data_IF_115749312522
#
_entry.id   IF_115749312522
#
_cell.length_a   1.000
_cell.length_b   1.000
_cell.length_c   1.000
_cell.angle_alpha   90.00
_cell.angle_beta   90.00
_cell.angle_gamma   90.00
#
_symmetry.space_group_name_H-M   'P 1'
#
loop_
_entity.id
_entity.type
_entity.pdbx_description
1 polymer ?
#
# COMPACT_ATOMS: atom_id res chain seq x y z
N UNK A 1 -70.85 -42.63 -18.41
CA UNK A 1 -71.92 -41.73 -18.18
C UNK A 1 -71.58 -40.13 -18.00
N UNK A 2 -70.57 -39.80 -18.86
CA UNK A 2 -71.05 -39.38 -20.64
C UNK A 2 -72.02 -37.97 -20.60
N UNK A 3 -71.12 -37.19 -21.62
CA UNK A 3 -71.95 -35.91 -22.18
C UNK A 3 -71.81 -34.80 -21.46
N UNK A 4 -71.07 -34.01 -21.26
CA UNK A 4 -71.27 -32.49 -22.53
C UNK A 4 -70.34 -31.17 -22.82
N UNK A 5 -69.83 -31.30 -23.44
CA UNK A 5 -69.94 -30.48 -24.68
C UNK A 5 -70.72 -28.84 -24.53
N UNK A 6 -69.76 -27.88 -23.99
CA UNK A 6 -70.03 -26.81 -24.04
C UNK A 6 -69.07 -25.80 -24.70
N UNK A 7 -68.68 -25.21 -26.21
CA UNK A 7 -67.67 -24.17 -26.28
C UNK A 7 -68.66 -23.47 -25.97
N UNK A 8 -68.62 -22.17 -25.73
CA UNK A 8 -67.56 -21.59 -26.44
C UNK A 8 -66.86 -20.25 -25.50
N UNK A 9 -66.35 -19.40 -26.41
CA UNK A 9 -66.20 -17.82 -25.90
C UNK A 9 -64.54 -16.93 -25.31
N UNK A 10 -63.86 -16.54 -25.93
CA UNK A 10 -63.19 -15.36 -25.59
C UNK A 10 -63.03 -14.86 -24.02
N UNK A 11 -61.65 -15.06 -24.04
CA UNK A 11 -61.04 -13.70 -23.36
C UNK A 11 -59.30 -13.90 -23.31
N UNK A 12 -58.49 -13.16 -24.18
CA UNK A 12 -57.33 -13.15 -24.49
C UNK A 12 -57.01 -11.92 -23.05
N UNK A 13 -55.85 -12.84 -22.64
CA UNK A 13 -54.46 -12.51 -21.85
C UNK A 13 -52.97 -13.15 -22.62
N UNK A 14 -52.55 -12.36 -23.54
CA UNK A 14 -51.59 -12.59 -24.42
C UNK A 14 -50.25 -12.47 -23.09
N UNK A 15 -49.86 -12.43 -21.88
CA UNK A 15 -48.65 -12.50 -21.44
C UNK A 15 -47.17 -12.57 -21.66
N UNK A 16 -47.31 -11.67 -22.32
CA UNK A 16 -45.95 -11.33 -23.05
C UNK A 16 -44.86 -11.16 -22.01
N UNK A 17 -43.91 -12.67 -21.48
CA UNK A 17 -42.63 -12.64 -20.61
C UNK A 17 -41.85 -11.53 -21.31
N UNK A 18 -42.18 -10.72 -20.83
CA UNK A 18 -40.39 -9.31 -21.04
C UNK A 18 -39.77 -9.82 -19.95
N UNK A 19 -38.63 -10.29 -20.08
CA UNK A 19 -37.42 -10.41 -18.96
C UNK A 19 -37.28 -9.31 -18.76
N UNK A 20 -37.23 -8.21 -17.73
CA UNK A 20 -37.53 -6.94 -17.67
C UNK A 20 -35.66 -6.99 -17.04
N UNK A 21 -34.64 -7.01 -18.12
CA UNK A 21 -33.29 -6.55 -17.85
C UNK A 21 -33.36 -5.22 -16.66
N UNK A 22 -33.07 -5.68 -15.60
CA UNK A 22 -32.74 -5.33 -14.51
C UNK A 22 -31.11 -4.73 -14.31
N UNK A 23 -31.21 -3.91 -15.24
CA UNK A 23 -29.64 -3.38 -15.33
C UNK A 23 -29.43 -1.78 -14.15
N UNK A 24 -29.52 -2.67 -13.20
CA UNK A 24 -28.75 -1.21 -11.90
C UNK A 24 -27.57 -2.28 -11.30
N UNK A 25 -27.05 -2.90 -11.35
CA UNK A 25 -25.77 -2.91 -10.82
C UNK A 25 -24.02 -3.06 -11.73
N UNK A 26 -24.48 -1.72 -11.55
CA UNK A 26 -22.44 -1.24 -11.55
C UNK A 26 -21.88 -1.28 -10.56
N UNK A 27 -21.36 -2.60 -10.50
CA UNK A 27 -20.43 -2.88 -9.41
C UNK A 27 -19.53 -2.20 -10.11
N UNK A 28 -18.83 -1.23 -9.55
CA UNK A 28 -17.35 -0.28 -9.61
C UNK A 28 -16.43 -1.85 -9.69
N UNK A 29 -16.29 -2.29 -10.34
CA UNK A 29 -15.16 -3.33 -10.24
C UNK A 29 -13.61 -2.45 -9.51
N UNK A 30 -13.55 -2.80 -8.43
CA UNK A 30 -12.10 -2.43 -8.25
C UNK A 30 -11.33 -2.91 -8.88
N UNK A 31 -10.24 -2.55 -9.29
CA UNK A 31 -9.27 -3.06 -10.25
C UNK A 31 -8.72 -4.44 -9.07
N UNK A 32 -8.91 -5.57 -10.49
CA UNK A 32 -8.27 -6.94 -9.98
C UNK A 32 -6.59 -6.62 -9.41
N UNK A 33 -6.79 -7.39 -8.19
CA UNK A 33 -5.65 -7.48 -8.09
C UNK A 33 -4.92 -8.43 -8.38
N UNK A 34 -4.01 -8.65 -9.54
CA UNK A 34 -3.38 -9.73 -9.99
C UNK A 34 -2.84 -10.48 -8.86
N UNK A 35 -2.29 -10.13 -7.80
CA UNK A 35 -1.85 -11.05 -6.50
C UNK A 35 -2.70 -11.51 -6.11
N UNK A 36 -4.10 -11.35 -5.95
CA UNK A 36 -5.40 -12.45 -5.62
C UNK A 36 -5.75 -13.40 -6.21
N UNK A 37 -5.08 -12.96 -7.90
CA UNK A 37 -5.62 -14.07 -8.97
C UNK A 37 -4.67 -15.14 -9.29
N UNK A 38 -3.23 -14.70 -9.06
CA UNK A 38 -2.35 -15.48 -9.24
C UNK A 38 -1.78 -16.15 -8.07
N UNK A 39 -2.27 -17.49 -7.49
CA UNK A 39 -1.49 -17.49 -5.91
C UNK A 39 0.15 -17.84 -5.92
N UNK A 40 0.90 -18.32 -7.30
CA UNK A 40 2.03 -18.40 -7.31
C UNK A 40 2.70 -16.91 -7.27
N UNK A 41 2.15 -15.55 -6.77
CA UNK A 41 3.24 -14.61 -5.93
C UNK A 41 2.29 -14.27 -4.84
N UNK A 42 3.15 -14.94 -4.10
CA UNK A 42 3.05 -14.70 -2.37
C UNK A 42 3.01 -13.67 -1.86
N UNK A 43 1.92 -12.53 -1.69
CA UNK A 43 2.19 -10.91 -1.56
C UNK A 43 2.28 -11.49 0.33
N UNK A 44 3.55 -11.13 0.45
CA UNK A 44 4.33 -11.15 1.54
C UNK A 44 3.92 -9.97 2.76
N UNK A 45 2.36 -10.28 3.13
CA UNK A 45 1.86 -9.47 4.17
C UNK A 45 2.70 -9.02 5.49
N UNK A 46 2.76 -7.73 5.92
CA UNK A 46 3.78 -7.36 6.71
C UNK A 46 2.93 -8.06 8.14
N UNK A 47 3.97 -8.44 9.59
CA UNK A 47 2.83 -8.92 10.67
C UNK A 47 2.20 -7.17 10.93
N UNK A 48 1.79 -7.31 12.13
CA UNK A 48 0.67 -6.33 12.43
C UNK A 48 1.01 -6.10 14.07
N UNK A 49 2.50 -6.34 14.11
CA UNK A 49 3.17 -5.90 15.48
C UNK A 49 3.39 -4.20 16.26
N UNK A 50 3.72 -3.75 15.09
CA UNK A 50 3.86 -2.10 14.91
C UNK A 50 2.43 -1.74 13.99
N UNK A 51 2.02 -0.70 14.10
CA UNK A 51 0.87 -0.37 13.64
C UNK A 51 1.57 1.47 13.06
N UNK A 52 1.26 1.77 12.05
CA UNK A 52 1.73 2.92 11.77
C UNK A 52 0.58 3.64 11.61
N UNK A 53 0.85 5.20 12.48
CA UNK A 53 0.03 5.85 12.60
C UNK A 53 0.17 7.04 11.79
N UNK A 54 1.24 7.58 11.39
CA UNK A 54 1.58 8.89 10.53
C UNK A 54 2.65 8.75 9.76
N UNK A 55 2.82 9.68 8.49
CA UNK A 55 4.21 9.10 8.09
C UNK A 55 4.20 10.68 7.59
N UNK A 56 4.95 11.20 7.98
CA UNK A 56 5.70 12.46 7.27
C UNK A 56 6.79 12.59 6.28
N UNK A 57 6.72 12.59 5.31
CA UNK A 57 7.43 12.35 3.83
C UNK A 57 8.12 13.58 3.61
N UNK A 58 9.57 13.43 3.12
CA UNK A 58 9.84 14.98 1.99
C UNK A 58 10.61 13.77 1.05
N UNK A 59 10.55 14.34 -0.36
CA UNK A 59 10.57 13.92 -1.35
C UNK A 59 11.88 14.83 -2.27
N UNK A 60 13.28 15.14 -2.65
CA UNK A 60 13.52 15.81 -3.49
C UNK A 60 14.06 15.27 -4.46
N UNK A 61 13.66 15.74 -6.18
CA UNK A 61 13.90 15.63 -7.28
C UNK A 61 14.89 16.46 -7.72
N UNK A 62 15.90 15.40 -8.38
CA UNK A 62 16.78 15.82 -9.44
C UNK A 62 16.15 15.52 -11.10
N UNK A 63 15.82 16.37 -11.14
CA UNK A 63 15.42 16.14 -12.75
C UNK A 63 16.65 16.13 -13.89
N UNK A 64 17.33 16.49 -13.48
CA UNK A 64 18.72 16.32 -14.71
C UNK A 64 19.27 15.25 -14.26
N UNK A 65 19.74 13.97 -13.34
CA UNK A 65 19.68 13.21 -13.01
C UNK A 65 18.85 12.22 -12.96
N UNK A 66 17.86 12.17 -13.27
CA UNK A 66 16.36 11.28 -13.07
C UNK A 66 16.91 10.76 -11.73
N UNK A 67 17.08 11.28 -10.89
CA UNK A 67 17.44 10.57 -9.51
C UNK A 67 16.77 11.07 -8.59
N UNK A 68 16.02 11.05 -7.34
CA UNK A 68 15.24 11.53 -6.04
C UNK A 68 16.42 11.09 -4.92
N UNK A 69 16.10 11.55 -4.13
CA UNK A 69 16.38 11.34 -2.23
C UNK A 69 15.65 12.11 -1.19
N UNK A 70 15.23 11.71 -0.70
CA UNK A 70 13.95 11.21 0.29
C UNK A 70 14.49 11.33 1.97
N UNK A 71 13.40 11.53 2.89
CA UNK A 71 13.29 11.01 4.34
C UNK A 71 11.87 10.92 4.90
N UNK A 72 11.45 9.61 5.24
CA UNK A 72 10.24 9.29 5.79
C UNK A 72 10.27 9.46 7.60
N UNK A 73 9.18 9.94 8.03
CA UNK A 73 9.30 9.92 9.83
C UNK A 73 7.76 8.94 10.37
N UNK A 74 7.80 8.27 9.97
CA UNK A 74 7.40 6.89 10.38
C UNK A 74 6.96 6.94 11.67
N UNK A 75 5.85 7.50 12.40
CA UNK A 75 5.18 7.40 13.71
C UNK A 75 4.21 6.18 13.63
N UNK A 76 4.41 4.85 14.33
CA UNK A 76 4.11 3.44 14.80
C UNK A 76 3.75 3.50 16.46
N UNK A 77 2.47 2.43 16.72
CA UNK A 77 2.21 2.02 17.76
C UNK A 77 2.54 0.98 17.96
N UNK A 78 2.95 0.28 18.86
CA UNK A 78 3.37 -1.34 19.43
C UNK A 78 2.16 -1.87 19.39
N UNK A 79 1.19 -2.60 18.86
CA UNK A 79 0.43 -3.48 19.31
C UNK A 79 0.74 -5.03 19.79
N UNK A 80 1.52 -5.24 19.73
CA UNK A 80 2.17 -6.69 20.23
C UNK A 80 4.03 -6.56 20.79
N UNK A 81 4.21 -6.96 21.85
CA UNK A 81 5.63 -7.06 22.05
C UNK A 81 6.40 -7.31 20.92
N UNK A 82 7.73 -7.04 20.26
CA UNK A 82 8.28 -7.74 19.33
C UNK A 82 9.69 -6.30 19.01
N UNK A 83 11.02 -7.42 18.49
CA UNK A 83 11.90 -6.72 18.49
C UNK A 83 12.54 -6.01 17.45
N UNK A 84 11.30 -6.17 15.94
CA UNK A 84 11.72 -5.57 14.70
C UNK A 84 10.75 -5.01 13.75
N UNK A 85 11.44 -3.70 13.08
CA UNK A 85 10.75 -3.29 12.04
C UNK A 85 10.47 -4.28 11.01
N UNK A 86 9.54 -4.89 10.03
CA UNK A 86 9.51 -4.59 8.75
C UNK A 86 8.38 -3.82 8.20
N UNK A 87 9.33 -3.16 6.86
CA UNK A 87 8.80 -2.71 6.06
C UNK A 87 9.08 -2.94 4.83
N UNK A 88 7.91 -2.62 3.93
CA UNK A 88 8.44 -2.58 2.58
C UNK A 88 9.88 -2.03 1.78
N UNK A 89 10.52 -2.10 0.98
CA UNK A 89 11.24 -1.59 0.34
C UNK A 89 12.15 -2.00 -0.84
N UNK A 90 11.32 -1.46 -2.08
CA UNK A 90 11.96 -2.16 -3.08
C UNK A 90 13.50 -1.90 -3.43
N UNK A 91 14.02 -3.26 -4.24
CA UNK A 91 15.45 -3.79 -4.03
C UNK A 91 16.24 -2.58 -4.62
N UNK A 92 15.73 -1.40 -5.27
CA UNK A 92 16.21 -0.24 -5.79
C UNK A 92 16.19 0.81 -5.14
N UNK A 93 15.16 0.69 -4.11
CA UNK A 93 15.40 1.86 -3.54
C UNK A 93 16.27 1.90 -2.37
N UNK A 94 17.71 2.81 -2.07
CA UNK A 94 18.72 2.50 -1.28
C UNK A 94 18.63 3.59 -0.15
N UNK A 95 18.34 2.57 1.19
CA UNK A 95 18.21 3.03 2.48
C UNK A 95 19.75 3.77 2.90
N UNK A 96 19.66 4.80 3.34
CA UNK A 96 20.76 4.93 4.68
C UNK A 96 20.64 4.41 5.98
N UNK A 97 20.98 3.39 5.88
CA UNK A 97 21.18 2.20 7.10
C UNK A 97 21.99 3.00 8.07
N UNK A 98 23.26 3.84 7.62
CA UNK A 98 24.39 4.64 9.42
C UNK A 98 23.05 5.54 9.64
N UNK A 99 22.59 6.23 8.63
CA UNK A 99 21.77 7.71 9.65
C UNK A 99 20.20 6.94 9.91
N UNK A 100 20.10 5.79 10.04
CA UNK A 100 18.60 4.93 10.24
C UNK A 100 18.36 5.54 11.76
N UNK A 101 17.42 6.05 12.95
CA UNK A 101 16.81 6.20 13.56
C UNK A 101 15.66 5.86 13.65
N UNK A 102 15.71 5.09 15.39
CA UNK A 102 14.17 4.45 15.98
C UNK A 102 14.07 5.42 17.30
N UNK A 103 13.52 6.48 17.27
CA UNK A 103 13.35 6.85 18.93
C UNK A 103 11.95 6.44 19.12
N UNK A 104 12.06 6.37 20.81
CA UNK A 104 10.81 6.33 21.42
C UNK A 104 10.15 7.61 22.09
N UNK A 105 8.83 7.86 22.22
CA UNK A 105 8.13 8.74 22.47
C UNK A 105 7.38 8.57 24.07
N UNK A 106 8.00 9.29 24.58
CA UNK A 106 7.34 9.39 26.12
C UNK A 106 5.71 9.63 26.10
N UNK A 107 5.03 8.66 26.34
CA UNK A 107 3.31 8.95 26.96
C UNK A 107 3.10 9.36 28.20
N UNK A 108 3.70 10.93 27.95
CA UNK A 108 3.43 11.47 29.36
C UNK A 108 3.90 12.84 29.58
N UNK A 109 4.19 14.12 28.62
CA UNK A 109 4.04 15.28 28.47
C UNK A 109 5.58 15.77 29.13
N UNK A 110 6.59 14.81 28.92
CA UNK A 110 7.75 15.43 30.16
C UNK A 110 8.42 15.24 28.50
N UNK A 111 8.59 16.97 28.10
CA UNK A 111 9.26 17.53 26.55
C UNK A 111 10.62 17.01 27.31
N UNK A 112 11.18 16.30 26.20
CA UNK A 112 12.66 16.08 25.98
C UNK A 112 13.71 14.69 26.29
N UNK A 113 13.05 14.30 26.37
CA UNK A 113 13.50 12.61 26.54
C UNK A 113 12.98 11.64 25.76
N UNK A 114 13.23 11.50 24.33
CA UNK A 114 13.21 10.43 23.30
C UNK A 114 13.97 9.95 23.67
N UNK A 115 13.92 8.45 23.77
CA UNK A 115 15.06 7.60 23.88
C UNK A 115 15.55 6.88 22.71
N UNK A 116 16.95 6.72 22.20
CA UNK A 116 17.15 6.30 21.11
C UNK A 116 16.76 4.90 21.31
N UNK A 117 16.00 3.94 20.31
CA UNK A 117 16.31 2.47 20.38
C UNK A 117 17.04 1.66 19.99
N UNK A 118 18.44 0.83 20.22
CA UNK A 118 19.20 0.39 19.90
C UNK A 118 19.26 -0.91 18.80
N UNK A 119 19.64 -0.29 17.58
CA UNK A 119 19.55 -1.49 16.43
C UNK A 119 20.72 -2.18 16.41
N UNK A 120 20.48 -3.67 16.19
CA UNK A 120 21.20 -4.82 16.10
C UNK A 120 21.60 -4.50 14.71
N UNK A 121 20.88 -4.63 13.79
CA UNK A 121 21.27 -5.02 11.97
C UNK A 121 20.26 -4.47 11.77
N UNK A 122 20.34 -4.49 9.85
CA UNK A 122 19.75 -3.99 8.83
C UNK A 122 19.56 -5.29 8.33
N UNK A 123 18.88 -5.75 7.98
CA UNK A 123 18.48 -6.46 6.79
C UNK A 123 17.55 -6.19 5.34
N UNK A 124 17.95 -6.77 4.24
CA UNK A 124 16.77 -7.05 2.94
C UNK A 124 16.57 -8.41 2.82
N UNK A 125 15.48 -9.21 2.63
CA UNK A 125 14.87 -10.31 2.43
C UNK A 125 15.47 -10.26 1.08
N UNK A 126 16.23 -11.81 0.93
CA UNK A 126 16.25 -11.67 -0.59
C UNK A 126 15.11 -12.31 -1.63
N UNK A 127 15.27 -11.73 -2.98
CA UNK A 127 13.60 -11.62 -3.74
C UNK A 127 12.71 -11.35 -2.91
N UNK A 128 12.39 -10.62 -2.02
CA UNK A 128 11.32 -10.04 -1.25
C UNK A 128 11.76 -8.25 -1.50
N UNK A 129 10.71 -7.45 -1.37
CA UNK A 129 10.92 -5.79 -1.11
C UNK A 129 10.37 -5.86 -0.16
N UNK A 130 11.57 -6.30 0.84
CA UNK A 130 11.37 -5.93 2.15
C UNK A 130 12.56 -5.34 3.14
N UNK A 131 12.44 -4.92 4.03
CA UNK A 131 13.38 -4.32 4.41
C UNK A 131 12.72 -4.84 6.20
N UNK A 132 14.20 -5.57 6.97
CA UNK A 132 13.84 -5.96 8.32
C UNK A 132 15.01 -5.17 9.31
N UNK A 133 14.74 -4.65 10.47
CA UNK A 133 15.54 -3.75 11.17
C UNK A 133 14.96 -4.63 12.45
N UNK A 134 16.16 -4.84 12.92
CA UNK A 134 16.39 -5.59 14.26
C UNK A 134 16.88 -5.07 15.30
N UNK A 135 16.75 -5.12 16.71
CA UNK A 135 16.67 -4.18 17.79
C UNK A 135 17.27 -5.00 18.84
N UNK A 136 17.98 -4.50 19.79
CA UNK A 136 18.49 -5.12 20.91
C UNK A 136 17.73 -5.38 21.48
N UNK A 137 16.73 -4.69 22.23
CA UNK A 137 15.42 -4.66 22.73
C UNK A 137 14.19 -4.59 22.38
N UNK A 138 13.53 -5.17 23.17
CA UNK A 138 11.70 -5.35 22.68
C UNK A 138 11.01 -4.01 22.79
N UNK A 139 10.00 -3.46 21.96
CA UNK A 139 9.31 -2.27 21.57
C UNK A 139 7.98 -2.91 22.96
N UNK A 140 7.97 -1.57 23.96
CA UNK A 140 6.68 -2.14 24.61
C UNK A 140 5.41 -2.12 23.91
N UNK A 141 4.42 -3.01 24.10
CA UNK A 141 3.19 -3.46 23.46
C UNK A 141 2.09 -1.53 24.14
N UNK A 142 1.50 -1.02 23.39
CA UNK A 142 0.99 -0.12 23.52
C UNK A 142 2.11 1.67 23.78
N UNK A 143 3.40 1.17 23.74
CA UNK A 143 4.31 2.27 23.15
C UNK A 143 4.29 3.20 21.60
N UNK A 144 4.70 4.12 21.68
CA UNK A 144 4.79 5.18 20.45
C UNK A 144 6.46 5.26 19.85
N UNK A 145 6.78 4.78 18.54
CA UNK A 145 7.48 5.28 18.26
C UNK A 145 7.53 6.17 17.07
N UNK A 146 8.74 6.18 16.83
CA UNK A 146 9.25 7.28 15.08
C UNK A 146 10.75 6.40 14.68
N UNK A 147 10.19 5.79 13.66
CA UNK A 147 11.29 5.33 12.36
C UNK A 147 11.25 6.93 11.30
N UNK A 148 12.66 6.93 11.73
CA UNK A 148 13.77 8.29 10.62
C UNK A 148 14.43 7.92 9.91
N UNK A 149 13.67 7.54 8.41
CA UNK A 149 14.77 6.65 7.22
C UNK A 149 14.92 8.04 6.28
N UNK A 150 16.46 7.59 6.13
CA UNK A 150 16.83 8.41 4.89
C UNK A 150 17.01 7.84 3.38
N UNK A 151 16.33 7.87 2.22
CA UNK A 151 16.62 7.50 1.04
C UNK A 151 16.57 7.58 -0.22
N UNK A 152 17.64 7.15 -1.22
CA UNK A 152 17.40 7.60 -2.10
C UNK A 152 16.45 6.61 -3.36
N UNK A 153 16.90 6.84 -4.54
CA UNK A 153 16.43 6.24 -6.04
C UNK A 153 16.69 6.96 -7.28
N UNK A 154 16.55 6.02 -8.48
CA UNK A 154 15.88 6.51 -9.70
C UNK A 154 14.44 6.84 -10.04
N UNK A 155 14.73 7.70 -10.57
CA UNK A 155 13.18 8.24 -11.51
C UNK A 155 13.33 7.39 -12.57
N UNK A 156 12.03 6.46 -12.62
CA UNK A 156 11.97 5.68 -13.97
C UNK A 156 11.49 6.05 -15.05
N UNK A 157 11.82 5.29 -16.44
CA UNK A 157 10.98 5.80 -17.24
C UNK A 157 9.36 5.06 -17.89
N UNK A 158 9.40 4.13 -16.92
CA UNK A 158 8.01 3.09 -16.45
C UNK A 158 7.19 3.75 -15.73
N UNK A 159 5.81 2.72 -16.31
CA UNK A 159 4.78 3.90 -15.19
C UNK A 159 4.65 2.92 -13.99
N UNK A 160 5.28 2.74 -13.20
CA UNK A 160 5.90 2.08 -11.87
C UNK A 160 6.10 3.19 -11.01
N UNK A 161 5.72 2.90 -9.70
CA UNK A 161 6.15 4.00 -8.90
C UNK A 161 6.86 5.56 -8.87
N UNK A 162 7.88 6.27 -8.97
CA UNK A 162 8.04 7.12 -9.01
C UNK A 162 8.60 7.00 -10.55
N UNK A 163 7.79 7.81 -11.33
CA UNK A 163 8.59 7.94 -12.14
C UNK A 163 8.33 9.93 -13.51
N UNK A 164 9.22 9.17 -14.40
CA UNK A 164 9.13 10.62 -15.35
C UNK A 164 7.78 10.67 -16.47
N UNK A 165 6.67 11.35 -16.61
CA UNK A 165 5.91 11.71 -17.73
C UNK A 165 6.51 12.56 -18.97
N UNK A 166 6.50 12.59 -19.74
CA UNK A 166 6.77 13.81 -21.19
C UNK A 166 5.73 14.09 -22.36
N UNK A 167 5.64 15.10 -22.24
CA UNK A 167 4.53 15.71 -23.03
C UNK A 167 4.87 16.35 -23.99
N UNK A 168 3.95 16.35 -25.26
CA UNK A 168 4.21 17.13 -26.24
C UNK A 168 3.45 18.88 -26.44
N UNK A 169 4.12 19.93 -26.50
CA UNK A 169 3.97 20.94 -26.80
C UNK A 169 3.23 21.38 -27.99
N UNK A 170 2.58 22.14 -28.24
CA UNK A 170 1.52 22.30 -29.20
C UNK A 170 2.48 22.61 -30.95
N UNK A 171 3.69 22.87 -30.82
CA UNK A 171 4.67 22.64 -31.74
C UNK A 171 5.45 21.10 -32.30
N UNK A 172 5.07 20.34 -31.16
CA UNK A 172 5.14 18.71 -31.54
C UNK A 172 6.57 18.59 -30.67
N UNK A 173 7.14 19.17 -29.67
CA UNK A 173 8.55 19.30 -29.15
C UNK A 173 8.00 19.28 -27.69
N UNK A 174 9.33 17.50 -27.45
CA UNK A 174 8.81 16.91 -25.94
C UNK A 174 9.17 17.79 -25.15
N UNK A 175 8.34 18.16 -24.02
CA UNK A 175 8.63 18.62 -22.62
C UNK A 175 9.26 17.65 -22.07
N UNK A 176 9.96 17.71 -20.93
CA UNK A 176 10.10 17.05 -19.75
C UNK A 176 9.64 17.40 -18.57
#
# INVERSE_FOLDING_TARGET
MGCRHHIPLLVAILAIATPTLSWREYRIRRSIDLSATNPLIPDAKLPTDLVPLNYSLRIELNAAQLAFHGAVNITMTCAKRTNQINLHAHHDLQVDEVNLEVVQHNVGGVEGASAVVKIRRVDRVPKKPLLVVYFHDDFAAGGLYEARIHFKGQIWENTEGLFQGKYKNSEGEYMQ
#
